data_IF_758474183749
#
_entry.id   IF_758474183749
#
_cell.length_a   1.000
_cell.length_b   1.000
_cell.length_c   1.000
_cell.angle_alpha   90.00
_cell.angle_beta   90.00
_cell.angle_gamma   90.00
#
_symmetry.space_group_name_H-M   'P 1'
#
loop_
_entity.id
_entity.type
_entity.pdbx_description
1 polymer ?
#
# COMPACT_ATOMS: atom_id res chain seq x y z
N UNK A 1 8.01 13.47 -17.98
CA UNK A 1 7.76 13.44 -16.95
C UNK A 1 6.65 13.32 -16.26
N UNK A 2 6.02 12.34 -16.11
CA UNK A 2 4.25 12.37 -16.49
C UNK A 2 4.09 12.61 -14.42
N UNK A 3 4.24 13.65 -14.12
CA UNK A 3 3.45 13.73 -12.27
C UNK A 3 2.30 13.00 -12.37
N UNK A 4 2.35 11.38 -12.03
CA UNK A 4 1.56 11.23 -11.09
C UNK A 4 0.95 12.07 -9.94
N UNK A 5 -0.69 12.58 -10.38
CA UNK A 5 -0.78 13.62 -9.34
C UNK A 5 -0.80 13.01 -7.77
N UNK A 6 -0.30 13.77 -7.02
CA UNK A 6 -0.46 13.56 -5.69
C UNK A 6 -1.63 12.99 -4.74
N UNK A 7 -1.56 11.54 -5.09
CA UNK A 7 -2.46 11.09 -4.31
C UNK A 7 -2.63 11.30 -2.72
N UNK A 8 -3.51 12.19 -2.39
CA UNK A 8 -4.04 12.12 -0.91
C UNK A 8 -4.37 10.78 -0.51
N UNK A 9 -3.44 9.25 -0.78
CA UNK A 9 -3.67 8.34 -0.60
C UNK A 9 -2.79 7.76 0.16
N UNK A 10 -2.61 7.12 1.05
CA UNK A 10 -1.48 6.43 1.48
C UNK A 10 -1.35 5.41 0.44
N UNK A 11 0.48 4.85 -0.10
CA UNK A 11 0.49 4.27 -0.70
C UNK A 11 0.57 2.95 0.11
N UNK A 12 0.08 1.98 -0.65
CA UNK A 12 -0.16 0.54 -0.43
C UNK A 12 1.14 -0.06 0.43
N UNK A 13 2.00 0.15 0.00
CA UNK A 13 3.35 -0.37 0.91
C UNK A 13 4.34 0.61 1.55
N UNK A 14 3.77 1.83 1.88
CA UNK A 14 4.42 2.47 3.04
C UNK A 14 2.98 3.44 3.79
N UNK A 15 3.42 3.85 5.19
CA UNK A 15 2.75 3.99 6.42
C UNK A 15 3.58 5.43 7.20
N UNK A 16 3.00 6.40 7.02
CA UNK A 16 3.38 7.88 7.48
C UNK A 16 3.41 8.52 5.79
N UNK A 17 3.24 10.21 6.12
CA UNK A 17 3.81 11.23 4.99
C UNK A 17 3.02 10.55 3.69
N UNK A 18 3.67 11.50 2.94
CA UNK A 18 3.16 11.59 1.55
C UNK A 18 3.97 10.51 0.27
N UNK A 19 3.31 9.76 -0.23
CA UNK A 19 4.24 8.76 -1.04
C UNK A 19 4.19 8.95 -2.35
N UNK A 20 4.78 8.78 -3.20
CA UNK A 20 5.00 8.73 -4.78
C UNK A 20 6.01 7.83 -5.13
N UNK A 21 5.34 6.83 -6.63
CA UNK A 21 6.67 6.21 -7.07
C UNK A 21 7.57 7.09 -7.95
N UNK A 22 8.80 6.94 -7.46
CA UNK A 22 9.81 7.48 -8.01
C UNK A 22 10.31 6.86 -9.63
N UNK A 23 9.89 5.48 -9.40
CA UNK A 23 10.97 5.03 -10.67
C UNK A 23 9.90 3.74 -10.70
N UNK A 24 9.13 3.60 -11.71
CA UNK A 24 8.38 2.75 -12.52
C UNK A 24 8.96 1.16 -12.72
N UNK A 25 8.37 0.24 -13.03
CA UNK A 25 8.94 -1.11 -13.77
C UNK A 25 9.11 -1.05 -14.86
N UNK A 26 10.14 -1.49 -15.42
CA UNK A 26 10.19 -1.42 -17.20
C UNK A 26 11.34 -0.95 -17.21
N UNK A 27 11.45 -0.85 -19.02
CA UNK A 27 12.82 -0.07 -19.45
C UNK A 27 12.85 1.76 -18.86
N UNK A 28 14.01 2.09 -18.36
CA UNK A 28 14.18 3.26 -18.09
C UNK A 28 15.72 3.64 -18.65
N UNK A 29 15.47 4.91 -18.64
CA UNK A 29 16.97 5.61 -19.41
C UNK A 29 17.41 6.83 -17.99
N UNK A 30 18.39 7.07 -17.62
CA UNK A 30 18.82 7.72 -16.88
C UNK A 30 20.78 8.11 -16.81
N UNK A 31 20.74 9.10 -16.53
CA UNK A 31 22.03 9.80 -16.37
C UNK A 31 22.45 9.07 -15.18
N UNK A 32 23.56 8.37 -14.83
CA UNK A 32 24.78 7.61 -13.81
C UNK A 32 25.46 8.83 -13.37
N UNK A 33 25.78 8.32 -12.00
CA UNK A 33 26.62 9.69 -11.05
C UNK A 33 28.00 9.77 -12.06
N UNK A 34 28.37 9.49 -13.05
CA UNK A 34 29.84 9.68 -13.72
C UNK A 34 28.85 10.73 -15.04
N UNK A 35 27.66 10.91 -15.14
CA UNK A 35 27.21 11.62 -16.04
C UNK A 35 26.74 10.95 -17.54
N UNK A 36 27.25 9.15 -17.28
CA UNK A 36 26.71 8.76 -18.60
C UNK A 36 25.51 8.32 -18.73
N UNK A 37 24.85 8.41 -19.89
CA UNK A 37 23.60 8.00 -19.91
C UNK A 37 23.55 6.44 -20.22
N UNK A 38 22.61 5.78 -19.29
CA UNK A 38 22.64 4.31 -18.92
C UNK A 38 21.06 3.99 -19.61
N UNK A 39 21.14 2.80 -19.74
CA UNK A 39 19.73 2.16 -19.85
C UNK A 39 19.80 0.51 -19.20
N UNK A 40 18.49 0.85 -17.88
CA UNK A 40 18.53 -0.60 -17.63
C UNK A 40 16.69 -1.23 -17.65
N UNK A 41 16.79 -2.58 -17.20
CA UNK A 41 15.53 -2.77 -16.91
C UNK A 41 15.06 -2.81 -15.45
N UNK A 42 14.14 -1.92 -15.07
CA UNK A 42 14.17 -1.55 -13.60
C UNK A 42 12.85 -2.76 -13.54
N UNK A 43 13.31 -4.25 -11.84
CA UNK A 43 12.54 -5.30 -12.50
C UNK A 43 11.13 -4.97 -11.17
N UNK A 44 10.84 -3.52 -10.99
CA UNK A 44 10.32 -3.62 -9.61
C UNK A 44 9.54 -2.12 -9.82
N UNK A 45 9.16 -1.20 -8.85
CA UNK A 45 8.96 0.33 -8.90
C UNK A 45 9.42 0.50 -7.31
N UNK A 46 10.36 1.75 -7.54
CA UNK A 46 10.46 2.70 -6.10
C UNK A 46 9.84 3.58 -5.64
N UNK A 47 9.32 3.17 -4.40
CA UNK A 47 8.72 4.41 -3.51
C UNK A 47 9.28 5.00 -2.70
N UNK A 48 9.08 6.16 -2.69
CA UNK A 48 9.73 7.41 -1.76
C UNK A 48 8.38 8.27 -0.76
N UNK A 49 9.18 8.50 -0.04
CA UNK A 49 8.46 9.73 1.20
C UNK A 49 8.89 10.84 1.07
N UNK A 50 8.11 11.65 1.47
CA UNK A 50 8.68 13.42 1.59
C UNK A 50 8.41 13.25 3.01
N UNK A 51 8.76 12.46 3.53
CA UNK A 51 9.34 12.91 5.35
C UNK A 51 10.41 13.09 5.45
N UNK A 52 10.75 14.15 5.95
CA UNK A 52 12.28 14.00 6.08
C UNK A 52 13.40 13.26 7.10
N UNK A 53 12.58 12.85 7.62
CA UNK A 53 13.10 11.78 8.81
C UNK A 53 13.41 10.52 7.96
N UNK A 54 12.35 10.40 7.07
CA UNK A 54 12.77 8.89 6.42
C UNK A 54 12.21 7.80 7.22
N UNK A 55 11.33 7.55 8.16
CA UNK A 55 10.87 6.84 9.05
C UNK A 55 9.59 6.07 8.37
N UNK A 56 9.22 5.99 7.55
CA UNK A 56 7.97 5.32 6.84
C UNK A 56 8.00 3.73 7.31
N UNK A 57 7.25 3.42 7.54
CA UNK A 57 6.88 2.00 7.95
C UNK A 57 6.74 1.44 6.58
N UNK A 58 7.16 -0.06 6.28
CA UNK A 58 7.12 -0.72 4.90
C UNK A 58 6.05 -1.24 5.69
N UNK A 59 5.18 -1.60 4.90
CA UNK A 59 3.57 -2.61 4.80
C UNK A 59 3.52 -4.06 3.69
N UNK A 60 3.95 -5.25 4.17
CA UNK A 60 3.06 -6.50 3.24
C UNK A 60 1.78 -6.16 2.67
N UNK A 61 1.96 -5.78 1.79
CA UNK A 61 0.47 -5.75 0.86
C UNK A 61 -0.43 -6.99 0.85
N UNK A 62 0.35 -8.10 1.16
CA UNK A 62 -0.65 -9.33 0.65
C UNK A 62 -0.31 -10.36 1.97
N UNK A 63 -1.21 -11.66 2.25
CA UNK A 63 -0.17 -11.89 3.45
C UNK A 63 0.31 -12.99 2.71
N UNK A 64 1.19 -14.13 3.35
CA UNK A 64 2.10 -14.41 2.86
C UNK A 64 3.13 -14.89 4.03
N UNK A 65 4.31 -15.96 3.66
CA UNK A 65 5.33 -16.74 4.59
C UNK A 65 6.28 -15.78 4.27
N UNK A 66 7.52 -15.57 5.14
CA UNK A 66 8.27 -14.74 4.86
C UNK A 66 9.43 -15.92 4.89
N UNK A 67 10.06 -16.29 3.61
CA UNK A 67 10.90 -16.69 3.07
C UNK A 67 12.65 -16.33 3.04
N UNK A 68 12.55 -15.35 2.76
CA UNK A 68 14.27 -14.88 3.38
C UNK A 68 13.99 -13.44 3.84
N UNK A 69 15.07 -13.05 4.54
CA UNK A 69 15.07 -11.54 5.54
C UNK A 69 16.79 -11.31 5.57
N UNK A 70 17.57 -10.17 5.44
CA UNK A 70 18.57 -9.72 6.15
C UNK A 70 18.03 -8.34 6.64
N UNK A 71 18.93 -7.82 7.92
CA UNK A 71 18.65 -7.05 8.53
C UNK A 71 20.15 -6.40 9.46
N UNK A 72 21.01 -7.09 9.00
CA UNK A 72 22.30 -6.31 9.78
C UNK A 72 23.24 -5.49 8.41
N UNK A 73 22.82 -5.67 7.36
CA UNK A 73 23.44 -4.87 6.07
C UNK A 73 23.77 -3.10 6.56
N UNK A 74 25.20 -2.85 6.55
CA UNK A 74 25.09 -1.38 6.55
C UNK A 74 25.66 -0.69 5.27
N UNK A 75 25.69 0.85 5.57
CA UNK A 75 25.62 1.49 4.39
C UNK A 75 24.95 0.96 2.80
N UNK A 76 25.68 1.73 2.02
CA UNK A 76 25.45 1.36 0.53
C UNK A 76 26.61 0.54 -0.25
N UNK A 77 26.59 0.23 -1.37
CA UNK A 77 26.96 -0.87 -2.03
C UNK A 77 26.88 -0.81 -3.58
N UNK A 78 28.29 -0.32 -4.49
CA UNK A 78 27.72 -0.87 -5.93
C UNK A 78 27.77 -2.09 -6.40
N UNK A 79 27.87 -3.11 -5.09
CA UNK A 79 27.50 -4.80 -5.48
C UNK A 79 25.97 -4.77 -6.30
N UNK A 80 25.86 -5.88 -6.98
CA UNK A 80 24.44 -6.61 -7.21
C UNK A 80 24.24 -7.71 -6.48
N UNK A 81 23.34 -8.28 -6.95
CA UNK A 81 22.31 -9.55 -6.38
C UNK A 81 22.07 -8.79 -4.94
N UNK A 82 22.52 -10.46 -3.67
CA UNK A 82 21.90 -9.90 -2.59
C UNK A 82 22.64 -8.43 -2.17
N UNK A 83 23.53 -8.49 -2.34
CA UNK A 83 24.32 -7.13 -1.41
C UNK A 83 23.90 -5.81 -1.91
N UNK A 84 23.27 -5.77 -3.07
CA UNK A 84 22.98 -4.54 -3.80
C UNK A 84 21.03 -4.78 -3.25
N UNK A 85 20.73 -5.86 -2.78
CA UNK A 85 19.25 -5.66 -2.23
C UNK A 85 19.29 -4.66 -1.03
N UNK A 86 20.57 -4.90 -0.06
CA UNK A 86 20.62 -3.90 1.00
C UNK A 86 19.92 -5.24 2.08
N UNK A 87 19.37 -4.63 2.99
CA UNK A 87 18.61 -5.34 4.19
C UNK A 87 17.08 -5.49 2.95
N UNK A 88 16.15 -6.72 3.56
CA UNK A 88 15.23 -6.94 2.69
C UNK A 88 14.41 -7.77 3.34
N UNK A 89 12.79 -7.88 3.05
CA UNK A 89 12.67 -8.86 3.14
C UNK A 89 11.71 -10.02 2.03
N UNK A 90 11.62 -11.12 1.79
CA UNK A 90 10.90 -11.86 0.93
C UNK A 90 10.08 -12.61 1.52
N UNK A 91 8.49 -12.40 0.92
CA UNK A 91 7.21 -13.08 1.62
C UNK A 91 7.11 -14.55 0.01
N UNK A 92 6.28 -15.33 0.59
CA UNK A 92 5.92 -16.45 -0.70
C UNK A 92 4.41 -16.52 -0.43
N UNK A 93 3.62 -15.82 -1.15
CA UNK A 93 2.60 -15.45 -0.80
C UNK A 93 1.43 -16.95 -1.60
N UNK A 94 2.58 -17.77 -1.75
CA UNK A 94 2.31 -19.01 -2.73
C UNK A 94 1.79 -18.80 -4.38
N UNK A 95 1.47 -20.00 -4.32
CA UNK A 95 1.43 -20.47 -6.65
C UNK A 95 2.05 -19.44 -6.92
N UNK A 96 3.71 -19.48 -6.55
CA UNK A 96 4.96 -19.01 -6.90
C UNK A 96 5.00 -17.69 -6.82
N UNK A 97 3.91 -17.09 -6.57
CA UNK A 97 4.34 -15.51 -6.19
C UNK A 97 4.87 -15.08 -4.96
N UNK A 98 6.17 -14.43 -5.36
CA UNK A 98 7.25 -13.70 -4.39
C UNK A 98 7.15 -12.29 -4.45
N UNK A 99 6.79 -11.76 -3.27
CA UNK A 99 7.19 -10.30 -3.16
C UNK A 99 8.43 -10.26 -2.62
N UNK A 100 9.57 -9.15 -2.80
CA UNK A 100 10.80 -8.69 -2.51
C UNK A 100 10.18 -6.98 -1.89
N UNK A 101 11.03 -7.22 -0.82
CA UNK A 101 10.96 -5.46 -0.45
C UNK A 101 12.45 -4.86 0.27
N UNK A 102 13.22 -3.94 -0.65
CA UNK A 102 14.57 -4.14 -0.58
C UNK A 102 14.84 -2.22 -0.05
N UNK A 103 16.16 -2.63 0.36
CA UNK A 103 17.08 -1.03 0.48
C UNK A 103 16.61 -0.96 2.13
N UNK A 104 16.09 -1.98 3.41
CA UNK A 104 15.02 -1.51 4.48
C UNK A 104 16.45 -1.19 4.86
N UNK A 105 16.41 -0.19 6.22
CA UNK A 105 16.60 0.56 7.19
C UNK A 105 17.35 -0.76 8.00
N UNK A 106 18.67 -0.60 8.51
CA UNK A 106 19.24 -1.79 9.72
C UNK A 106 18.70 -1.88 10.80
N UNK A 107 18.38 -3.15 11.12
CA UNK A 107 17.79 -2.94 12.36
C UNK A 107 16.06 -2.93 12.68
N UNK A 108 15.72 -2.85 11.26
CA UNK A 108 14.26 -2.32 11.54
C UNK A 108 13.74 -3.53 10.95
N UNK A 109 14.20 -4.30 10.31
CA UNK A 109 12.94 -5.36 10.09
C UNK A 109 11.99 -6.05 11.37
N UNK A 110 10.98 -6.40 11.04
CA UNK A 110 10.47 -6.72 12.17
C UNK A 110 10.11 -8.38 12.39
N UNK A 111 10.55 -8.37 11.60
CA UNK A 111 10.17 -10.71 11.30
C UNK A 111 11.16 -11.51 10.29
N UNK A 112 10.59 -12.61 11.34
CA UNK A 112 11.97 -13.91 11.41
C UNK A 112 11.39 -14.69 9.78
N UNK A 113 12.48 -15.00 9.27
CA UNK A 113 12.39 -16.42 8.35
C UNK A 113 11.12 -17.52 8.99
N UNK A 114 10.29 -17.67 7.89
CA UNK A 114 9.25 -18.64 8.56
C UNK A 114 7.87 -18.38 8.92
N UNK A 115 7.74 -16.46 9.41
CA UNK A 115 6.89 -16.29 10.00
C UNK A 115 5.56 -15.42 8.84
N UNK A 116 4.25 -15.91 9.16
CA UNK A 116 3.28 -15.68 8.65
C UNK A 116 3.13 -14.29 8.60
N UNK A 117 2.82 -13.36 7.47
CA UNK A 117 2.83 -11.84 7.91
C UNK A 117 1.30 -12.08 6.82
N UNK A 118 0.25 -10.72 7.57
CA UNK A 118 -0.78 -10.81 6.95
C UNK A 118 -0.75 -9.18 6.13
N UNK A 119 -1.86 -9.31 5.45
CA UNK A 119 -2.08 -7.56 4.51
C UNK A 119 -1.99 -6.69 5.41
N UNK A 120 -1.30 -5.71 5.04
CA UNK A 120 -1.47 -4.69 5.99
C UNK A 120 -0.27 -4.61 7.27
N UNK A 121 0.49 -5.67 7.81
CA UNK A 121 1.37 -5.99 8.20
C UNK A 121 2.64 -4.85 8.29
N UNK A 122 2.86 -4.17 9.41
CA UNK A 122 4.40 -3.46 9.12
C UNK A 122 5.44 -4.66 9.04
N UNK A 123 6.47 -4.58 7.84
CA UNK A 123 7.85 -5.26 8.12
C UNK A 123 8.75 -4.82 8.08
N UNK A 124 9.22 -3.58 8.67
CA UNK A 124 10.28 -2.62 8.61
C UNK A 124 9.87 -1.11 8.33
N UNK A 125 11.11 -0.65 8.12
CA UNK A 125 11.54 0.49 7.70
C UNK A 125 12.01 0.87 6.40
N UNK A 126 11.78 1.86 5.07
CA UNK A 126 12.14 2.64 4.03
C UNK A 126 13.75 2.64 4.77
N UNK A 127 14.58 2.51 4.23
CA UNK A 127 16.22 2.83 4.83
C UNK A 127 16.81 3.40 2.83
N UNK A 128 18.56 2.98 3.08
CA UNK A 128 19.56 3.40 2.54
C UNK A 128 20.30 2.68 2.65
N UNK A 129 20.08 1.42 2.32
CA UNK A 129 20.96 0.25 2.41
C UNK A 129 21.22 -0.37 0.77
N UNK A 130 22.24 -1.35 0.24
CA UNK A 130 22.46 -1.64 -0.65
C UNK A 130 23.04 -0.89 -1.84
N UNK A 131 22.66 -1.62 -3.35
CA UNK A 131 22.43 -0.67 -4.33
C UNK A 131 21.46 0.21 -4.43
N UNK A 132 21.46 1.62 -3.65
CA UNK A 132 20.48 2.43 -3.92
C UNK A 132 21.39 3.70 -4.18
N UNK A 133 20.86 5.01 -4.18
CA UNK A 133 21.25 6.41 -4.45
C UNK A 133 20.58 7.31 -3.17
N UNK A 134 19.89 6.60 -2.73
CA UNK A 134 18.43 7.47 -2.27
C UNK A 134 17.55 6.81 -1.02
N UNK A 135 17.07 7.33 0.05
CA UNK A 135 16.01 6.43 0.36
C UNK A 135 14.60 6.47 0.03
N UNK A 136 14.22 5.04 -0.12
CA UNK A 136 13.14 4.18 -0.37
C UNK A 136 13.09 3.45 -0.73
N UNK A 137 11.86 2.54 -0.83
CA UNK A 137 11.67 1.13 -0.69
C UNK A 137 11.46 0.53 -2.21
N UNK A 138 12.66 0.02 -2.71
CA UNK A 138 12.39 -0.81 -4.15
C UNK A 138 11.44 -1.87 -3.75
N UNK A 139 10.16 -2.12 -4.40
CA UNK A 139 9.48 -3.24 -4.28
C UNK A 139 9.18 -4.24 -5.30
N UNK A 140 9.09 -5.26 -5.97
CA UNK A 140 8.73 -6.40 -6.91
C UNK A 140 7.93 -7.25 -6.80
N UNK A 141 7.10 -7.89 -7.16
CA UNK A 141 6.30 -9.43 -7.74
C UNK A 141 7.07 -9.65 -8.60
N UNK A 142 7.61 -10.80 -8.25
CA UNK A 142 8.05 -12.43 -8.95
C UNK A 142 6.68 -13.28 -8.83
N UNK A 143 6.48 -13.60 -10.32
CA UNK A 143 5.50 -14.70 -10.15
C UNK A 143 6.01 -16.01 -11.11
N UNK A 144 6.60 -16.90 -10.75
CA UNK A 144 7.11 -17.94 -10.96
C UNK A 144 8.35 -18.07 -12.08
N UNK A 145 8.99 -17.06 -11.24
CA UNK A 145 10.59 -16.54 -11.82
C UNK A 145 10.55 -15.28 -12.45
N UNK A 146 9.42 -14.84 -12.75
CA UNK A 146 9.46 -13.73 -14.01
C UNK A 146 8.88 -12.67 -13.16
N UNK A 147 9.91 -11.57 -13.76
CA UNK A 147 9.51 -9.82 -12.45
C UNK A 147 8.04 -9.26 -13.29
N UNK A 148 7.15 -8.75 -12.36
CA UNK A 148 5.95 -8.28 -13.28
C UNK A 148 5.93 -6.97 -13.10
N UNK A 149 5.05 -5.69 -12.99
CA UNK A 149 4.48 -4.79 -13.19
C UNK A 149 4.10 -4.74 -11.72
N UNK A 150 4.05 -4.24 -10.46
CA UNK A 150 3.54 -4.41 -9.42
C UNK A 150 2.57 -3.34 -8.99
N UNK A 151 2.36 -1.91 -10.04
CA UNK A 151 1.13 -1.27 -10.05
C UNK A 151 -0.25 -1.86 -10.45
N UNK A 152 -0.10 -2.75 -10.97
CA UNK A 152 -1.88 -3.57 -11.68
C UNK A 152 -2.30 -3.74 -10.27
N UNK A 153 -1.21 -4.97 -9.65
CA UNK A 153 -1.64 -5.78 -8.22
C UNK A 153 -2.19 -4.92 -7.02
N UNK A 154 -0.74 -3.40 -6.95
CA UNK A 154 -1.25 -2.63 -5.66
C UNK A 154 -2.50 -1.75 -5.85
N UNK A 155 -2.74 -1.39 -7.34
CA UNK A 155 -4.15 -0.73 -6.86
C UNK A 155 -5.30 -2.06 -7.40
N UNK A 156 -5.63 -3.09 -7.10
CA UNK A 156 -6.64 -4.13 -7.37
C UNK A 156 -6.81 -4.47 -8.31
N UNK A 157 -6.37 -3.54 -9.49
CA UNK A 157 -6.88 -3.44 -11.39
C UNK A 157 -6.20 -5.62 -11.63
N UNK A 158 -5.65 -5.50 -11.43
CA UNK A 158 -5.02 -7.35 -11.44
C UNK A 158 -5.61 -7.91 -10.71
N UNK A 159 -5.33 -9.43 -10.39
CA UNK A 159 -5.12 -10.21 -9.14
C UNK A 159 -3.97 -11.07 -9.12
N UNK A 160 -3.54 -11.21 -8.30
CA UNK A 160 -2.30 -12.36 -8.20
C UNK A 160 -3.08 -13.89 -7.98
N UNK A 161 -2.65 -14.80 -8.60
CA UNK A 161 -2.57 -16.16 -8.60
C UNK A 161 -2.62 -16.66 -7.45
N UNK A 162 -3.83 -17.20 -6.94
CA UNK A 162 -4.21 -18.34 -5.87
C UNK A 162 -3.98 -17.36 -4.05
N UNK A 163 -3.74 -15.73 -4.46
CA UNK A 163 -3.74 -14.97 -3.46
C UNK A 163 -5.29 -14.59 -3.07
N UNK A 164 -5.92 -15.12 -2.19
CA UNK A 164 -7.12 -14.91 -2.10
C UNK A 164 -7.51 -13.33 -1.84
N UNK A 165 -7.99 -13.11 -2.52
CA UNK A 165 -8.61 -11.38 -2.34
C UNK A 165 -9.57 -11.47 -1.18
N UNK A 166 -9.29 -10.18 -0.92
CA UNK A 166 -10.44 -9.83 0.73
C UNK A 166 -11.81 -10.83 0.24
N UNK A 167 -12.07 -11.91 0.84
CA UNK A 167 -13.62 -12.37 0.95
C UNK A 167 -14.17 -11.25 0.66
N UNK A 168 -15.14 -11.61 -0.15
CA UNK A 168 -16.22 -10.32 -0.87
C UNK A 168 -17.42 -9.84 1.02
N UNK A 169 -16.82 -8.98 1.26
CA UNK A 169 -17.49 -8.51 2.49
C UNK A 169 -18.77 -8.85 2.23
N UNK A 170 -19.43 -8.86 3.44
CA UNK A 170 -21.50 -8.92 3.51
C UNK A 170 -22.00 -7.67 3.57
N UNK A 171 -23.33 -7.99 3.18
CA UNK A 171 -24.00 -6.47 4.02
C UNK A 171 -23.90 -6.90 5.22
N UNK A 172 -24.18 -6.03 6.34
CA UNK A 172 -24.37 -6.10 7.34
C UNK A 172 -24.28 -4.92 8.37
N UNK A 173 -23.85 -4.88 9.20
CA UNK A 173 -23.88 -3.97 10.27
C UNK A 173 -21.84 -3.59 10.82
N UNK A 174 -21.13 -2.90 10.64
CA UNK A 174 -20.17 -2.15 10.28
C UNK A 174 -19.68 -0.97 11.49
N UNK A 175 -18.56 -0.96 12.25
CA UNK A 175 -18.02 0.21 12.86
C UNK A 175 -16.75 0.89 12.17
N UNK A 176 -17.13 1.94 11.58
CA UNK A 176 -15.45 2.89 11.07
C UNK A 176 -14.36 2.67 11.76
N UNK A 177 -13.34 2.50 11.26
CA UNK A 177 -11.87 1.87 11.80
C UNK A 177 -11.31 3.33 12.06
N UNK A 178 -10.89 3.44 11.00
CA UNK A 178 -10.30 5.09 10.37
C UNK A 178 -11.03 5.69 9.40
N UNK A 179 -10.92 7.24 10.12
CA UNK A 179 -12.10 8.39 9.06
C UNK A 179 -12.11 8.05 7.94
N UNK A 180 -12.88 7.59 6.93
CA UNK A 180 -13.42 7.54 5.77
C UNK A 180 -14.37 8.37 5.12
N UNK A 181 -13.94 8.69 3.76
CA UNK A 181 -15.24 9.42 3.01
C UNK A 181 -15.70 8.75 2.37
N UNK A 182 -17.40 9.74 2.52
CA UNK A 182 -18.51 8.77 1.55
C UNK A 182 -18.32 9.41 0.18
N UNK A 183 -18.84 8.56 -0.26
CA UNK A 183 -18.83 8.97 -2.15
C UNK A 183 -20.05 8.56 -2.59
N UNK A 184 -19.98 9.10 -4.16
CA UNK A 184 -21.30 8.98 -5.06
C UNK A 184 -21.72 7.59 -5.20
N UNK A 185 -20.62 6.82 -5.24
CA UNK A 185 -20.44 4.97 -5.82
C UNK A 185 -19.17 5.28 -5.36
N UNK A 186 -19.07 3.30 -6.17
CA UNK A 186 -18.21 2.50 -5.29
C UNK A 186 -16.85 2.71 -6.09
N UNK A 187 -16.43 3.47 -5.58
CA UNK A 187 -14.98 3.49 -6.16
C UNK A 187 -14.40 5.24 -5.57
N UNK A 188 -12.63 5.53 -6.42
CA UNK A 188 -12.86 6.79 -6.16
C UNK A 188 -12.87 7.82 -6.47
N UNK A 189 -13.33 7.32 -7.89
CA UNK A 189 -13.08 8.38 -8.88
C UNK A 189 -15.30 8.86 -8.82
N UNK A 190 -15.61 8.47 -8.02
CA UNK A 190 -16.74 8.97 -8.08
C UNK A 190 -17.06 10.72 -6.86
N UNK A 191 -17.78 11.43 -6.99
CA UNK A 191 -17.45 12.36 -6.15
C UNK A 191 -17.52 12.62 -4.64
N UNK A 192 -17.19 13.08 -3.86
CA UNK A 192 -17.62 13.12 -2.37
C UNK A 192 -18.77 13.09 -1.96
N UNK A 193 -19.49 12.77 -0.97
CA UNK A 193 -20.08 13.32 -0.50
C UNK A 193 -20.03 13.84 0.93
N UNK A 194 -20.41 15.42 0.83
CA UNK A 194 -19.93 16.29 1.93
C UNK A 194 -21.05 15.79 3.11
N UNK A 195 -20.64 16.45 4.25
CA UNK A 195 -21.50 15.96 5.64
C UNK A 195 -22.91 16.89 5.43
N UNK A 196 -23.00 18.37 4.60
CA UNK A 196 -24.79 18.83 4.98
C UNK A 196 -25.53 17.63 3.55
N UNK A 197 -24.95 16.38 2.76
CA UNK A 197 -25.63 16.04 2.44
C UNK A 197 -26.13 14.13 3.34
N UNK A 198 -25.24 14.32 4.26
CA UNK A 198 -25.34 12.81 5.14
C UNK A 198 -27.01 13.15 5.83
N UNK A 199 -26.87 11.72 6.04
CA UNK A 199 -28.25 11.48 6.65
C UNK A 199 -28.09 11.95 7.75
N UNK A 200 -29.61 12.15 8.77
CA UNK A 200 -29.92 12.73 10.15
C UNK A 200 -28.82 11.60 10.91
N UNK A 201 -29.23 10.76 11.10
CA UNK A 201 -28.60 9.66 11.83
C UNK A 201 -26.64 9.71 11.92
N UNK A 202 -26.11 9.66 10.54
CA UNK A 202 -25.19 10.02 10.17
C UNK A 202 -24.16 11.32 10.74
N UNK A 203 -25.03 12.29 10.46
CA UNK A 203 -24.92 13.36 11.08
C UNK A 203 -24.33 13.76 12.46
N UNK A 204 -25.87 13.16 13.43
CA UNK A 204 -25.56 13.00 14.87
C UNK A 204 -24.78 12.16 15.36
N UNK A 205 -24.36 10.67 14.65
CA UNK A 205 -22.90 10.72 15.38
C UNK A 205 -21.69 11.00 14.64
N UNK A 206 -21.27 11.63 14.11
CA UNK A 206 -20.45 12.64 13.31
C UNK A 206 -19.98 13.64 14.84
N UNK A 207 -21.24 14.19 15.01
CA UNK A 207 -21.24 15.23 15.82
C UNK A 207 -20.95 14.77 17.27
N UNK A 208 -21.05 13.58 17.38
CA UNK A 208 -20.84 12.79 18.82
C UNK A 208 -19.84 12.72 19.05
N UNK A 209 -18.79 12.19 17.84
CA UNK A 209 -17.84 11.20 18.02
C UNK A 209 -15.95 12.30 17.69
N UNK A 210 -16.21 12.94 16.80
CA UNK A 210 -15.45 13.99 16.15
C UNK A 210 -16.12 15.11 15.27
N UNK A 211 -16.18 15.93 16.13
CA UNK A 211 -15.90 17.38 15.02
C UNK A 211 -15.03 18.41 14.22
N UNK A 212 -14.12 17.66 14.33
CA UNK A 212 -12.66 18.23 13.51
C UNK A 212 -12.89 17.68 12.20
N UNK A 213 -14.11 16.38 11.66
CA UNK A 213 -13.65 16.06 10.48
C UNK A 213 -15.33 16.20 9.94
N UNK A 214 -15.28 17.23 9.52
CA UNK A 214 -17.03 17.25 9.20
C UNK A 214 -17.27 16.82 7.77
N UNK A 215 -16.08 16.51 6.83
CA UNK A 215 -16.88 15.67 5.82
C UNK A 215 -16.03 14.49 5.32
N UNK A 216 -16.61 13.75 6.34
CA UNK A 216 -15.55 12.22 6.43
C UNK A 216 -16.41 11.42 7.52
N UNK A 217 -16.52 10.51 7.82
CA UNK A 217 -16.85 9.16 9.10
C UNK A 217 -15.92 8.82 9.71
N UNK A 218 -15.94 9.45 10.71
CA UNK A 218 -14.91 9.04 11.88
C UNK A 218 -15.01 8.12 12.34
N UNK A 219 -13.65 7.66 12.75
CA UNK A 219 -13.68 5.96 14.07
C UNK A 219 -14.66 6.32 14.65
N UNK A 220 -15.29 5.30 14.91
CA UNK A 220 -16.22 4.82 15.98
C UNK A 220 -17.75 5.09 15.18
N UNK A 221 -17.96 5.57 14.28
CA UNK A 221 -19.26 5.34 13.49
C UNK A 221 -19.61 4.24 13.17
N UNK A 222 -21.19 4.07 13.53
CA UNK A 222 -21.83 2.61 13.05
C UNK A 222 -22.60 2.95 11.76
N UNK A 223 -22.57 1.68 11.33
CA UNK A 223 -22.68 1.97 9.51
C UNK A 223 -23.67 0.76 9.36
N UNK A 224 -24.87 0.61 8.48
CA UNK A 224 -25.30 -0.89 7.99
C UNK A 224 -25.67 -0.55 6.50
N UNK A 225 -24.31 -1.19 6.06
CA UNK A 225 -24.23 -1.95 4.77
C UNK A 225 -24.74 -2.83 3.87
N UNK A 226 -26.22 -2.50 3.12
CA UNK A 226 -27.07 -2.68 1.88
C UNK A 226 -26.69 -3.68 1.05
N UNK A 227 -24.84 -2.86 0.58
CA UNK A 227 -24.98 -3.24 -1.08
C UNK A 227 -23.19 -3.56 -0.41
N UNK A 228 -22.67 -4.32 -1.90
CA UNK A 228 -21.36 -4.66 -1.70
C UNK A 228 -20.78 -4.78 -3.00
N UNK A 229 -20.31 -3.91 -3.67
CA UNK A 229 -19.52 -3.74 -5.20
C UNK A 229 -17.90 -3.72 -5.32
N UNK A 230 -17.39 -4.22 -6.01
CA UNK A 230 -16.17 -4.09 -6.20
C UNK A 230 -16.12 -3.00 -7.02
N UNK A 231 -14.73 -2.18 -7.11
CA UNK A 231 -14.77 -1.28 -8.03
C UNK A 231 -13.35 -1.41 -8.93
N UNK A 232 -12.96 -0.91 -9.91
CA UNK A 232 -12.18 -1.34 -10.90
C UNK A 232 -10.62 -1.40 -10.61
N UNK A 233 -10.32 -0.23 -9.16
CA UNK A 233 -9.37 -0.76 -8.51
C UNK A 233 -9.01 -2.31 -7.76
N UNK A 234 -10.19 -3.10 -7.49
CA UNK A 234 -10.41 -4.33 -7.11
C UNK A 234 -10.49 -4.19 -5.58
N UNK A 235 -10.86 -2.75 -5.07
CA UNK A 235 -11.15 -2.48 -3.40
C UNK A 235 -12.62 -2.60 -3.43
N UNK A 236 -13.18 -3.35 -2.45
CA UNK A 236 -14.88 -3.38 -2.79
C UNK A 236 -15.23 -2.59 -1.52
N UNK A 237 -16.29 -1.81 -1.75
CA UNK A 237 -17.11 -0.41 -1.40
C UNK A 237 -18.63 -1.18 -0.88
N UNK A 238 -18.72 -0.44 0.40
CA UNK A 238 -19.97 -0.72 1.27
C UNK A 238 -21.15 0.30 0.83
N UNK A 239 -22.35 0.11 0.76
CA UNK A 239 -23.55 1.44 0.22
C UNK A 239 -23.59 1.48 1.94
N UNK A 240 -23.85 2.15 2.46
CA UNK A 240 -24.55 2.94 3.43
C UNK A 240 -25.51 3.85 3.03
N UNK A 241 -26.64 4.68 4.18
CA UNK A 241 -27.54 5.14 4.03
C UNK A 241 -27.70 6.45 3.12
N UNK A 242 -25.59 7.27 3.39
CA UNK A 242 -25.50 8.45 3.35
C UNK A 242 -24.37 8.07 2.13
N UNK A 243 -24.06 6.84 1.47
CA UNK A 243 -23.42 6.73 0.29
C UNK A 243 -22.36 5.16 0.42
N UNK A 244 -21.58 5.82 -0.67
CA UNK A 244 -20.45 4.22 -0.67
C UNK A 244 -18.86 4.88 0.28
N UNK A 245 -18.88 3.70 1.08
CA UNK A 245 -17.59 3.80 2.14
C UNK A 245 -17.09 2.53 1.51
N UNK A 246 -15.46 2.76 1.79
CA UNK A 246 -14.60 1.96 1.30
C UNK A 246 -14.40 0.82 2.49
N UNK A 247 -14.51 -0.31 2.29
CA UNK A 247 -14.64 -1.47 3.23
C UNK A 247 -13.51 -1.83 4.08
N UNK A 248 -12.37 -1.46 3.06
CA UNK A 248 -11.06 -1.77 3.55
C UNK A 248 -11.07 -1.01 5.16
N UNK A 249 -11.50 0.33 5.39
CA UNK A 249 -11.98 1.02 6.55
C UNK A 249 -12.49 0.74 8.08
N UNK A 250 -13.45 -0.06 7.83
CA UNK A 250 -14.39 -1.12 8.24
C UNK A 250 -14.80 -2.14 9.27
N UNK A 251 -14.83 -2.85 10.15
CA UNK A 251 -14.56 -4.04 10.81
C UNK A 251 -15.93 -4.05 10.99
N UNK A 252 -16.52 -5.71 10.64
CA UNK A 252 -18.37 -6.02 10.83
C UNK A 252 -18.14 -6.61 12.11
N UNK A 253 -19.60 -5.93 12.75
CA UNK A 253 -20.25 -6.37 13.93
C UNK A 253 -21.38 -6.86 14.36
#
# INVERSE_FOLDING_TARGET
MAAYGVLNCKHPLLRRGYHYVNSDFGRRVYTNSAGHRVSDFHKGIDVQSNTADHTDYVICPFAGRVIARRNNFSGQTTNTGLDGMGNYVKVDCGNGVVLRFQHLRKGSVTVENGDQVKAGQVIGHIGLTGNTSGYHLHFDICIGGTYIDPKPYLTGAKSLPGVAHAVKPAPGNYVVREAVNVRQGAGINYNRVYYSQFTANAKLQVRRIDKSCPDCLPAGVKLTIKEVKQAANGKWWGKCPSGWVCMSYLTKV
#
